data_IF_302322044795
#
_entry.id   IF_302322044795
#
_cell.length_a   1.000
_cell.length_b   1.000
_cell.length_c   1.000
_cell.angle_alpha   90.00
_cell.angle_beta   90.00
_cell.angle_gamma   90.00
#
_symmetry.space_group_name_H-M   'P 1'
#
loop_
_entity.id
_entity.type
_entity.pdbx_description
1 polymer ?
#
# COMPACT_ATOMS: atom_id res chain seq x y z
N UNK A 1 4.14 -17.68 -17.10
CA UNK A 1 3.52 -17.84 -15.94
C UNK A 1 2.46 -19.24 -15.72
N UNK A 2 2.42 -19.60 -15.13
CA UNK A 2 1.01 -20.37 -14.62
C UNK A 2 0.01 -19.61 -14.46
N UNK A 3 -1.69 -19.67 -14.91
CA UNK A 3 -2.61 -19.39 -14.70
C UNK A 3 -3.01 -19.23 -13.30
N UNK A 4 -3.38 -18.20 -12.40
CA UNK A 4 -4.00 -18.61 -11.29
C UNK A 4 -4.76 -18.32 -10.70
N UNK A 5 -6.07 -18.49 -10.29
CA UNK A 5 -7.02 -17.63 -10.30
C UNK A 5 -7.93 -18.33 -8.41
N UNK A 6 -8.42 -17.52 -7.53
CA UNK A 6 -8.70 -17.73 -6.80
C UNK A 6 -10.45 -17.47 -6.49
N UNK A 7 -11.53 -18.18 -6.16
CA UNK A 7 -12.90 -18.02 -6.03
C UNK A 7 -13.05 -18.40 -4.41
N UNK A 8 -13.34 -17.31 -3.40
CA UNK A 8 -14.26 -17.50 -3.03
C UNK A 8 -15.40 -16.72 -2.57
N UNK A 9 -16.40 -17.73 -1.89
CA UNK A 9 -17.64 -17.16 -1.66
C UNK A 9 -18.33 -17.50 0.07
N UNK A 10 -18.77 -16.32 0.49
CA UNK A 10 -19.80 -16.68 1.89
C UNK A 10 -20.83 -16.57 2.13
N UNK A 11 -21.36 -17.28 3.25
CA UNK A 11 -23.16 -16.85 2.92
C UNK A 11 -23.07 -16.63 4.66
N UNK A 12 -23.96 -15.79 4.94
CA UNK A 12 -24.08 -14.71 5.97
C UNK A 12 -25.64 -15.02 6.50
N UNK A 13 -26.55 -14.87 5.83
CA UNK A 13 -27.69 -14.71 6.08
C UNK A 13 -28.45 -15.99 6.26
N UNK A 14 -27.72 -17.34 5.51
CA UNK A 14 -28.16 -18.31 5.48
C UNK A 14 -27.68 -19.33 5.28
N UNK A 15 -27.43 -20.58 6.11
CA UNK A 15 -26.32 -21.63 5.93
C UNK A 15 -27.17 -22.45 4.31
N UNK A 16 -26.32 -23.17 3.45
CA UNK A 16 -26.53 -24.23 2.65
C UNK A 16 -27.30 -24.94 2.86
N UNK A 17 -27.98 -25.67 2.40
CA UNK A 17 -28.69 -27.07 2.54
C UNK A 17 -27.84 -27.68 2.01
N UNK A 18 -27.86 -29.52 2.44
CA UNK A 18 -26.91 -30.30 1.78
C UNK A 18 -27.57 -30.57 0.08
N UNK A 19 -28.56 -29.99 -0.29
CA UNK A 19 -29.03 -30.22 -1.65
C UNK A 19 -28.44 -29.09 -3.07
N UNK A 20 -28.16 -27.87 -1.81
CA UNK A 20 -27.28 -26.89 -2.42
C UNK A 20 -25.57 -27.04 -2.40
N UNK A 21 -25.52 -27.73 -1.60
CA UNK A 21 -23.90 -28.05 -1.72
C UNK A 21 -24.00 -28.74 -2.74
N UNK A 22 -24.52 -29.92 -2.85
CA UNK A 22 -24.37 -30.96 -4.35
C UNK A 22 -24.62 -30.72 -5.40
N UNK A 23 -25.53 -29.49 -5.38
CA UNK A 23 -25.57 -28.16 -7.10
C UNK A 23 -24.25 -27.62 -7.19
N UNK A 24 -23.47 -26.78 -5.91
CA UNK A 24 -22.30 -26.50 -6.03
C UNK A 24 -21.03 -27.29 -6.41
N UNK A 25 -21.14 -29.14 -5.35
CA UNK A 25 -20.24 -29.97 -6.12
C UNK A 25 -20.07 -30.39 -7.51
N UNK A 26 -21.13 -30.22 -8.44
CA UNK A 26 -21.40 -30.49 -9.29
C UNK A 26 -21.03 -29.26 -10.33
N UNK A 27 -20.89 -28.10 -10.02
CA UNK A 27 -20.24 -26.75 -10.26
C UNK A 27 -18.47 -27.41 -10.47
N UNK A 28 -17.97 -27.26 -9.44
CA UNK A 28 -16.70 -27.78 -8.91
C UNK A 28 -16.89 -28.54 -7.77
N UNK A 29 -15.97 -29.74 -8.54
CA UNK A 29 -15.59 -30.91 -8.24
C UNK A 29 -14.77 -31.09 -7.05
N UNK A 30 -13.49 -29.72 -7.33
CA UNK A 30 -12.46 -29.78 -6.57
C UNK A 30 -12.49 -28.94 -5.74
N UNK A 31 -13.56 -27.75 -5.38
CA UNK A 31 -13.55 -27.08 -4.17
C UNK A 31 -14.09 -27.74 -2.81
N UNK A 32 -13.36 -26.63 -1.85
CA UNK A 32 -14.19 -27.22 -0.67
C UNK A 32 -15.46 -26.12 -0.27
N UNK A 33 -16.18 -26.92 -0.22
CA UNK A 33 -17.57 -26.14 0.13
C UNK A 33 -18.17 -26.46 1.70
N UNK A 34 -18.59 -26.12 2.62
CA UNK A 34 -19.05 -25.71 3.96
C UNK A 34 -20.40 -25.31 3.80
N UNK A 35 -21.14 -25.61 5.02
CA UNK A 35 -22.43 -24.74 5.33
C UNK A 35 -22.37 -23.52 4.61
N UNK A 36 -21.23 -22.72 5.19
CA UNK A 36 -21.54 -21.21 4.88
C UNK A 36 -20.30 -20.82 4.10
N UNK A 37 -19.59 -21.40 3.31
CA UNK A 37 -18.63 -21.33 2.03
C UNK A 37 -18.39 -21.77 1.19
N UNK A 38 -17.67 -21.70 0.22
CA UNK A 38 -17.21 -22.09 -1.05
C UNK A 38 -16.00 -21.28 -1.52
N UNK A 39 -14.51 -22.71 -1.69
CA UNK A 39 -13.45 -21.58 -1.78
C UNK A 39 -12.87 -22.85 -3.08
N UNK A 40 -11.94 -22.58 -4.28
CA UNK A 40 -11.27 -23.06 -4.59
C UNK A 40 -9.92 -22.58 -5.52
N UNK A 41 -9.46 -22.58 -6.26
CA UNK A 41 -7.84 -22.73 -6.63
C UNK A 41 -8.06 -23.16 -7.83
N UNK A 42 -7.91 -22.46 -9.09
CA UNK A 42 -7.51 -23.05 -10.41
C UNK A 42 -5.65 -22.41 -11.07
N UNK A 43 -5.20 -23.37 -11.14
CA UNK A 43 -3.73 -22.94 -11.77
C UNK A 43 -4.29 -23.59 -13.66
N UNK A 44 -5.29 -24.06 -14.25
CA UNK A 44 -5.54 -24.33 -15.49
C UNK A 44 -6.85 -24.23 -15.89
N UNK A 45 -7.45 -23.31 -16.68
CA UNK A 45 -9.11 -23.08 -17.00
C UNK A 45 -9.60 -22.25 -15.73
N UNK A 46 -10.82 -22.34 -15.72
CA UNK A 46 -12.12 -21.06 -15.29
C UNK A 46 -12.90 -22.03 -14.23
N UNK A 47 -13.38 -21.55 -13.21
CA UNK A 47 -14.89 -21.90 -12.42
C UNK A 47 -15.48 -21.97 -14.01
N UNK A 48 -16.62 -23.42 -13.53
CA UNK A 48 -17.51 -24.12 -14.74
C UNK A 48 -18.91 -23.47 -14.06
N UNK A 49 -18.85 -21.72 -13.93
CA UNK A 49 -20.29 -21.53 -14.07
C UNK A 49 -20.18 -19.95 -13.95
N UNK A 50 -21.02 -19.32 -13.66
CA UNK A 50 -21.23 -17.66 -13.64
C UNK A 50 -20.91 -17.46 -12.15
N UNK A 51 -19.97 -16.62 -11.58
CA UNK A 51 -19.81 -16.25 -10.48
C UNK A 51 -20.98 -15.80 -9.72
N UNK A 52 -21.53 -14.68 -10.81
CA UNK A 52 -22.82 -13.50 -10.20
C UNK A 52 -24.12 -14.54 -10.34
N UNK A 53 -24.13 -15.50 -10.82
CA UNK A 53 -25.78 -16.43 -10.58
C UNK A 53 -25.21 -17.34 -9.32
N UNK A 54 -23.96 -17.89 -9.26
CA UNK A 54 -23.38 -18.29 -8.04
C UNK A 54 -23.99 -17.55 -6.59
N UNK A 55 -23.37 -16.24 -6.84
CA UNK A 55 -23.61 -15.31 -5.41
C UNK A 55 -25.30 -14.76 -5.16
N UNK A 56 -25.65 -14.63 -6.26
CA UNK A 56 -26.87 -14.41 -6.38
C UNK A 56 -28.14 -15.57 -5.74
N UNK A 57 -27.95 -16.62 -6.13
CA UNK A 57 -28.48 -17.81 -5.56
C UNK A 57 -28.41 -18.51 -4.08
N UNK A 58 -27.01 -18.57 -3.94
CA UNK A 58 -26.57 -19.37 -2.84
C UNK A 58 -25.75 -18.23 -1.75
N UNK A 59 -24.69 -17.25 -2.03
CA UNK A 59 -24.06 -16.19 -0.99
C UNK A 59 -24.42 -15.01 -1.22
N UNK A 60 -23.44 -14.63 -0.19
CA UNK A 60 -23.69 -13.25 0.09
C UNK A 60 -22.60 -12.08 -0.27
N UNK A 61 -21.35 -12.70 0.15
CA UNK A 61 -20.24 -12.65 -0.43
C UNK A 61 -19.02 -12.87 -1.57
N UNK A 62 -18.56 -12.88 -2.91
CA UNK A 62 -17.83 -13.23 -3.33
C UNK A 62 -16.58 -12.32 -3.57
N UNK A 63 -15.50 -12.98 -3.80
CA UNK A 63 -13.92 -12.51 -3.69
C UNK A 63 -13.42 -13.24 -4.63
N UNK A 64 -12.70 -12.66 -5.59
CA UNK A 64 -11.93 -13.41 -6.89
C UNK A 64 -10.28 -12.58 -6.90
N UNK A 65 -9.23 -13.53 -7.22
CA UNK A 65 -7.99 -12.72 -7.15
C UNK A 65 -7.44 -13.44 -8.37
N UNK A 66 -6.77 -13.15 -9.41
CA UNK A 66 -6.49 -13.91 -10.31
C UNK A 66 -4.51 -13.16 -10.22
N UNK A 67 -3.51 -14.00 -10.69
CA UNK A 67 -2.33 -13.52 -10.73
C UNK A 67 -2.16 -12.23 -11.90
N UNK A 68 -2.73 -12.49 -12.86
CA UNK A 68 -2.06 -11.23 -13.71
C UNK A 68 -3.27 -9.60 -12.96
N UNK A 69 -3.56 -9.86 -12.10
CA UNK A 69 -3.65 -8.15 -11.33
C UNK A 69 -5.69 -8.03 -11.00
N UNK A 70 -6.10 -8.95 -11.89
CA UNK A 70 -7.59 -9.29 -11.75
C UNK A 70 -8.49 -8.92 -10.02
N UNK A 71 -9.11 -8.29 -9.46
CA UNK A 71 -9.45 -8.48 -7.71
C UNK A 71 -10.95 -7.83 -7.72
N UNK A 72 -11.76 -8.47 -7.33
CA UNK A 72 -12.83 -8.60 -7.52
C UNK A 72 -13.60 -8.66 -6.18
N UNK A 73 -14.61 -8.00 -5.16
CA UNK A 73 -15.11 -8.02 -4.75
C UNK A 73 -16.81 -7.40 -4.76
N UNK A 74 -17.72 -8.49 -4.46
CA UNK A 74 -19.00 -8.64 -4.81
C UNK A 74 -19.90 -8.77 -3.28
N UNK A 75 -20.87 -7.81 -3.08
CA UNK A 75 -21.71 -7.69 -2.00
C UNK A 75 -23.28 -8.46 -2.43
N UNK A 76 -24.08 -9.42 -1.94
CA UNK A 76 -25.32 -9.51 -2.25
C UNK A 76 -26.08 -8.62 -0.92
N UNK A 77 -26.90 -8.06 -0.98
CA UNK A 77 -28.30 -6.95 0.09
C UNK A 77 -29.44 -7.04 -0.21
N UNK A 78 -30.48 -7.81 0.53
CA UNK A 78 -31.76 -7.14 0.27
C UNK A 78 -31.76 -5.63 -0.44
N UNK A 79 -32.70 -5.46 -1.19
CA UNK A 79 -33.46 -4.68 -1.52
C UNK A 79 -33.92 -3.36 -0.51
N UNK A 80 -34.72 -4.05 0.35
CA UNK A 80 -35.29 -3.22 1.12
C UNK A 80 -34.17 -2.84 2.58
N UNK A 81 -33.42 -3.49 2.01
CA UNK A 81 -32.54 -2.66 3.43
C UNK A 81 -31.50 -1.75 2.53
N UNK A 82 -31.43 -1.67 1.75
CA UNK A 82 -30.58 -0.26 0.78
C UNK A 82 -31.80 0.57 0.13
N UNK A 83 -30.78 2.23 -0.31
CA UNK A 83 -31.52 2.96 -1.17
C UNK A 83 -30.64 3.15 -2.36
N UNK A 84 -31.50 2.49 -3.43
CA UNK A 84 -30.70 2.82 -4.55
C UNK A 84 -30.33 4.12 -4.93
N UNK A 85 -30.80 5.21 -4.92
CA UNK A 85 -30.52 7.02 -5.07
C UNK A 85 -29.32 6.93 -4.48
N UNK A 86 -28.69 6.31 -3.43
CA UNK A 86 -27.96 6.34 -2.74
C UNK A 86 -26.23 5.62 -3.39
N UNK A 87 -26.88 4.49 -3.66
CA UNK A 87 -25.56 3.74 -4.58
C UNK A 87 -25.37 4.18 -5.84
N UNK A 88 -26.25 4.76 -6.89
CA UNK A 88 -26.21 4.74 -8.27
C UNK A 88 -25.42 6.09 -8.50
N UNK A 89 -25.33 6.74 -8.02
CA UNK A 89 -23.91 8.00 -8.36
C UNK A 89 -22.67 7.38 -8.04
N UNK A 90 -22.53 6.21 -7.46
CA UNK A 90 -21.02 5.86 -7.61
C UNK A 90 -20.91 4.54 -8.70
N UNK A 91 -22.05 4.29 -9.06
CA UNK A 91 -21.45 3.63 -10.27
C UNK A 91 -21.60 3.66 -11.92
N UNK A 92 -21.43 5.28 -12.23
CA UNK A 92 -20.92 5.65 -13.45
C UNK A 92 -19.45 5.03 -14.12
N UNK A 93 -18.52 4.05 -13.42
CA UNK A 93 -17.38 3.38 -14.20
C UNK A 93 -17.14 2.12 -13.79
N UNK A 94 -16.72 1.85 -14.58
CA UNK A 94 -15.89 0.16 -14.64
C UNK A 94 -15.59 -0.41 -13.33
N UNK A 95 -15.03 0.21 -12.65
CA UNK A 95 -14.99 -0.07 -11.19
C UNK A 95 -15.58 -0.50 -10.06
N UNK A 96 -17.16 0.00 -9.77
CA UNK A 96 -17.76 -0.10 -9.17
C UNK A 96 -19.58 -0.35 -10.27
N UNK A 97 -20.17 -1.37 -9.82
CA UNK A 97 -21.58 -1.76 -10.76
C UNK A 97 -22.32 -1.85 -9.42
N UNK A 98 -24.04 -1.91 -10.30
CA UNK A 98 -24.91 -2.30 -9.10
C UNK A 98 -25.96 -2.75 -9.96
N UNK A 99 -26.54 -3.60 -9.24
CA UNK A 99 -27.84 -4.36 -10.15
C UNK A 99 -28.68 -4.69 -8.92
N UNK A 100 -30.20 -4.32 -9.27
CA UNK A 100 -31.10 -4.75 -8.35
C UNK A 100 -32.07 -5.81 -9.36
N UNK A 101 -32.22 -6.15 -8.27
CA UNK A 101 -33.63 -7.49 -8.59
C UNK A 101 -34.74 -7.19 -7.72
N UNK A 102 -35.98 -7.45 -7.20
CA UNK A 102 -37.16 -7.23 -6.86
C UNK A 102 -36.50 -7.46 -5.29
N UNK A 103 -35.61 -8.67 -5.00
CA UNK A 103 -35.22 -9.19 -3.73
C UNK A 103 -33.88 -8.48 -3.36
N UNK A 104 -33.34 -8.16 -4.15
CA UNK A 104 -31.72 -7.90 -3.80
C UNK A 104 -30.96 -7.18 -4.63
N UNK A 105 -30.17 -6.16 -3.95
CA UNK A 105 -29.21 -5.62 -4.79
C UNK A 105 -28.05 -6.33 -4.67
N UNK A 106 -27.25 -6.26 -5.58
CA UNK A 106 -26.10 -6.88 -6.21
C UNK A 106 -24.73 -5.62 -6.24
N UNK A 107 -24.09 -5.24 -5.42
CA UNK A 107 -22.45 -4.34 -5.70
C UNK A 107 -21.38 -4.97 -6.54
N UNK A 108 -20.88 -4.78 -7.03
CA UNK A 108 -19.64 -5.41 -7.57
C UNK A 108 -18.73 -4.77 -7.60
N UNK A 109 -17.27 -4.82 -6.99
CA UNK A 109 -16.30 -3.88 -7.04
C UNK A 109 -14.90 -4.59 -7.42
N UNK A 110 -14.73 -4.12 -8.56
CA UNK A 110 -13.45 -4.50 -9.75
C UNK A 110 -12.11 -3.40 -9.55
N UNK A 111 -10.94 -3.99 -9.57
CA UNK A 111 -9.83 -3.51 -10.07
C UNK A 111 -9.20 -4.35 -11.17
N UNK A 112 -9.13 -4.28 -12.36
CA UNK A 112 -8.48 -5.05 -13.26
C UNK A 112 -7.77 -4.10 -14.27
N UNK A 113 -6.67 -4.17 -13.71
CA UNK A 113 -5.28 -3.65 -14.78
C UNK A 113 -4.99 -3.85 -15.51
N UNK A 114 -4.82 -3.23 -16.75
CA UNK A 114 -4.18 -3.37 -17.66
C UNK A 114 -3.10 -4.15 -18.15
N UNK A 115 -2.13 -3.98 -17.23
CA UNK A 115 -0.93 -4.41 -17.03
C UNK A 115 -0.70 -5.96 -16.24
N UNK A 116 -0.42 -7.27 -16.92
CA UNK A 116 -0.57 -8.52 -16.49
C UNK A 116 0.48 -8.87 -15.64
N UNK A 117 1.46 -7.83 -15.26
CA UNK A 117 2.31 -8.48 -14.08
C UNK A 117 2.35 -7.69 -12.52
N UNK A 118 1.08 -7.81 -12.75
CA UNK A 118 0.54 -7.07 -11.28
C UNK A 118 1.18 -7.65 -9.92
N UNK A 119 2.25 -8.56 -9.98
CA UNK A 119 3.00 -9.00 -9.06
C UNK A 119 2.23 -10.23 -8.46
N UNK A 120 2.78 -11.08 -7.84
CA UNK A 120 1.72 -12.49 -7.88
C UNK A 120 0.74 -12.27 -6.75
N UNK A 121 -0.39 -12.26 -5.79
CA UNK A 121 -1.15 -12.49 -5.17
C UNK A 121 -1.52 -13.81 -4.61
N UNK A 122 -1.91 -14.01 -3.32
CA UNK A 122 -2.50 -15.67 -2.88
C UNK A 122 -4.13 -14.80 -2.72
N UNK A 123 -5.14 -15.52 -2.88
CA UNK A 123 -6.27 -15.50 -2.63
C UNK A 123 -7.04 -16.02 -1.62
N UNK A 124 -6.29 -16.74 -0.66
CA UNK A 124 -6.38 -16.91 0.36
C UNK A 124 -6.60 -16.10 1.71
N UNK A 125 -7.78 -16.17 2.50
CA UNK A 125 -7.86 -14.76 3.63
C UNK A 125 -8.22 -14.06 3.54
N UNK A 126 -8.59 -13.42 2.26
CA UNK A 126 -9.25 -11.98 2.05
C UNK A 126 -10.87 -12.11 2.23
N UNK A 127 -11.56 -12.86 2.41
CA UNK A 127 -12.62 -12.58 2.88
C UNK A 127 -13.40 -12.77 4.00
N UNK A 128 -11.88 -13.30 5.15
CA UNK A 128 -11.98 -12.97 6.63
C UNK A 128 -12.16 -11.43 7.03
N UNK A 129 -11.17 -10.77 5.98
CA UNK A 129 -11.02 -9.58 6.19
C UNK A 129 -11.95 -8.80 5.79
N UNK A 130 -12.77 -8.70 4.65
CA UNK A 130 -13.72 -7.73 3.95
C UNK A 130 -14.94 -8.11 4.10
N UNK A 131 -15.57 -9.14 5.08
CA UNK A 131 -16.93 -9.78 5.68
C UNK A 131 -17.18 -8.60 5.86
N UNK A 132 -16.71 -7.80 6.81
CA UNK A 132 -17.17 -6.51 7.72
C UNK A 132 -17.58 -5.56 6.53
N UNK A 133 -17.43 -5.25 5.36
CA UNK A 133 -17.75 -4.38 4.74
C UNK A 133 -19.19 -4.55 4.09
N UNK A 134 -19.83 -5.53 4.06
CA UNK A 134 -21.02 -5.67 4.00
C UNK A 134 -22.15 -4.80 5.28
N UNK A 135 -21.85 -5.41 5.91
CA UNK A 135 -22.25 -4.66 7.21
C UNK A 135 -22.24 -3.05 7.46
N UNK A 136 -21.45 -2.74 7.63
CA UNK A 136 -21.03 -1.50 7.03
C UNK A 136 -21.71 -0.35 6.26
N UNK A 137 -21.77 -1.47 4.80
CA UNK A 137 -22.85 -0.79 3.65
C UNK A 137 -24.41 -1.09 3.93
N UNK A 138 -24.47 -2.18 4.38
CA UNK A 138 -25.95 -2.10 5.03
C UNK A 138 -26.47 -0.91 6.03
N UNK A 139 -25.48 -0.81 7.00
CA UNK A 139 -25.90 0.04 8.08
C UNK A 139 -25.53 1.46 7.71
N UNK A 140 -25.55 1.95 6.10
CA UNK A 140 -25.52 3.32 5.69
C UNK A 140 -24.17 3.46 5.13
N UNK A 141 -23.54 3.35 5.16
CA UNK A 141 -21.94 3.55 5.21
C UNK A 141 -21.76 3.70 3.38
N UNK A 142 -21.02 4.65 2.73
CA UNK A 142 -20.79 4.48 1.53
C UNK A 142 -19.51 4.61 1.46
N UNK A 143 -18.57 4.90 2.43
CA UNK A 143 -17.22 4.69 1.94
C UNK A 143 -16.33 3.39 1.31
N UNK A 144 -17.13 2.29 1.24
CA UNK A 144 -16.77 1.21 0.22
C UNK A 144 -17.25 1.44 -1.36
N UNK A 145 -18.15 1.99 -1.67
CA UNK A 145 -18.61 2.52 -3.34
C UNK A 145 -17.81 3.43 -3.13
N UNK A 146 -17.20 4.83 -2.68
CA UNK A 146 -16.28 5.89 -2.84
C UNK A 146 -14.69 5.49 -2.81
N UNK A 147 -14.68 4.56 -2.09
CA UNK A 147 -13.27 3.97 -2.27
C UNK A 147 -13.06 3.43 -3.56
N UNK A 148 -14.26 2.40 -3.60
CA UNK A 148 -14.13 1.48 -5.23
C UNK A 148 -13.81 2.42 -6.60
N UNK A 149 -14.18 3.44 -6.30
CA UNK A 149 -14.33 4.73 -7.19
C UNK A 149 -13.50 5.39 -7.24
N UNK A 150 -12.79 5.27 -6.63
CA UNK A 150 -11.51 5.78 -6.88
C UNK A 150 -10.44 5.22 -7.91
N UNK A 151 -10.41 4.08 -7.46
CA UNK A 151 -9.70 3.19 -8.69
C UNK A 151 -10.23 4.17 -10.44
N UNK A 152 -11.60 4.12 -10.50
CA UNK A 152 -11.89 4.93 -11.94
C UNK A 152 -11.20 6.32 -11.89
N UNK A 153 -10.97 7.12 -10.45
CA UNK A 153 -10.31 8.55 -11.10
C UNK A 153 -9.08 8.18 -11.15
N UNK A 154 -7.95 7.11 -10.43
CA UNK A 154 -6.78 6.93 -10.54
C UNK A 154 -6.59 6.13 -12.06
N UNK A 155 -7.60 5.54 -12.81
CA UNK A 155 -7.27 5.06 -13.75
C UNK A 155 -8.25 4.44 -14.87
N UNK A 156 -7.91 4.61 -16.22
CA UNK A 156 -8.62 4.43 -17.56
C UNK A 156 -9.14 5.87 -18.45
N UNK A 157 -8.15 5.84 -19.08
CA UNK A 157 -8.71 7.10 -20.61
C UNK A 157 -9.95 6.06 -21.03
N UNK A 158 -10.67 5.91 -20.45
CA UNK A 158 -12.43 4.99 -20.54
C UNK A 158 -12.74 6.24 -21.98
N UNK A 159 -13.40 5.89 -23.19
CA UNK A 159 -13.47 6.82 -24.47
C UNK A 159 -14.66 7.56 -23.97
N UNK A 160 -15.35 7.71 -22.85
CA UNK A 160 -16.75 8.35 -22.71
C UNK A 160 -16.20 8.90 -21.31
N UNK A 161 -15.41 8.91 -20.62
CA UNK A 161 -14.81 9.41 -19.18
C UNK A 161 -13.99 10.17 -19.27
N UNK A 162 -14.29 11.89 -19.07
CA UNK A 162 -13.52 12.47 -18.96
C UNK A 162 -12.82 13.30 -17.93
N UNK A 163 -11.56 14.13 -17.46
CA UNK A 163 -10.98 14.53 -16.83
C UNK A 163 -12.46 15.36 -15.86
N UNK A 164 -13.61 16.15 -16.75
CA UNK A 164 -14.65 16.88 -16.51
C UNK A 164 -15.53 15.89 -15.73
N UNK A 165 -15.24 14.32 -15.50
CA UNK A 165 -16.52 13.56 -14.85
C UNK A 165 -16.53 13.79 -13.27
N UNK A 166 -17.61 14.53 -12.74
CA UNK A 166 -17.69 14.84 -11.70
C UNK A 166 -17.66 14.01 -10.20
N UNK A 167 -17.04 14.14 -9.09
CA UNK A 167 -16.73 13.41 -7.97
C UNK A 167 -18.26 12.99 -7.82
N UNK A 168 -18.46 12.01 -6.98
CA UNK A 168 -20.01 11.65 -6.57
C UNK A 168 -20.16 12.22 -5.24
N UNK A 169 -20.97 11.81 -4.30
CA UNK A 169 -21.27 12.31 -3.14
C UNK A 169 -19.72 11.91 -2.46
N UNK A 170 -19.02 13.02 -1.52
CA UNK A 170 -18.15 12.26 -0.79
C UNK A 170 -18.89 11.61 0.67
N UNK A 171 -18.43 10.69 1.29
CA UNK A 171 -18.66 9.78 2.38
C UNK A 171 -18.12 10.88 3.13
N UNK A 172 -18.48 10.99 4.92
CA UNK A 172 -18.45 11.18 5.80
C UNK A 172 -16.78 10.33 5.87
N UNK A 173 -16.21 10.02 7.32
CA UNK A 173 -15.35 9.41 7.73
C UNK A 173 -13.84 9.13 6.80
N UNK A 174 -13.81 9.79 5.53
CA UNK A 174 -12.28 8.76 5.19
C UNK A 174 -11.09 9.20 5.40
N UNK A 175 -10.57 10.14 6.31
CA UNK A 175 -9.57 10.31 7.44
C UNK A 175 -9.54 8.71 8.31
N UNK A 176 -10.11 8.06 8.37
CA UNK A 176 -10.48 7.14 9.64
C UNK A 176 -11.19 6.16 9.13
N UNK A 177 -10.94 5.20 7.97
CA UNK A 177 -11.10 4.07 7.88
C UNK A 177 -11.25 3.05 8.80
N UNK A 178 -12.14 2.47 8.99
CA UNK A 178 -12.40 0.84 9.52
C UNK A 178 -11.75 -0.01 9.10
N UNK A 179 -11.23 -1.40 10.11
CA UNK A 179 -10.39 -2.31 9.58
C UNK A 179 -11.35 -3.22 8.24
N UNK A 180 -12.25 -3.69 7.89
CA UNK A 180 -12.76 -3.89 6.79
C UNK A 180 -12.20 -2.81 5.91
N UNK A 181 -12.84 -1.17 5.62
CA UNK A 181 -12.24 -0.70 4.50
C UNK A 181 -11.42 -1.07 4.46
N UNK A 182 -10.21 -0.74 5.22
CA UNK A 182 -8.54 -0.49 5.20
C UNK A 182 -8.33 -2.07 4.02
N UNK A 183 -9.05 -2.73 4.26
CA UNK A 183 -9.17 -4.32 4.23
C UNK A 183 -9.49 -4.36 2.44
N UNK A 184 -10.11 -3.64 2.28
CA UNK A 184 -10.64 -2.97 1.38
C UNK A 184 -10.08 -2.25 0.48
N UNK A 185 -9.03 -1.03 0.44
CA UNK A 185 -8.46 -0.55 0.31
C UNK A 185 -6.78 -1.38 -0.19
N UNK A 186 -6.58 -2.46 0.55
CA UNK A 186 -5.51 -3.16 0.28
C UNK A 186 -5.86 -4.19 -0.85
N UNK A 187 -6.89 -4.52 -0.79
CA UNK A 187 -7.41 -5.94 -1.26
C UNK A 187 -7.33 -5.17 -3.18
N UNK A 188 -8.31 -4.15 -3.37
CA UNK A 188 -8.29 -3.36 -4.27
C UNK A 188 -7.07 -2.57 -4.57
N UNK A 189 -6.39 -2.02 -3.85
CA UNK A 189 -4.73 -1.79 -4.34
C UNK A 189 -5.44 0.01 -4.81
N UNK A 190 -6.25 0.60 -3.89
CA UNK A 190 -6.26 1.78 -4.12
C UNK A 190 -5.43 2.30 -3.68
N UNK A 191 -4.82 3.80 -4.63
CA UNK A 191 -3.44 4.67 -4.04
C UNK A 191 -4.07 5.25 -3.26
N UNK A 192 -3.21 5.32 -2.00
CA UNK A 192 -3.32 6.43 -0.47
C UNK A 192 -3.67 7.70 -0.72
N UNK A 193 -2.53 7.75 -1.83
CA UNK A 193 -2.47 9.43 -1.66
C UNK A 193 -3.75 9.96 -2.65
N UNK A 194 -4.49 9.18 -3.37
CA UNK A 194 -5.66 9.18 -3.91
C UNK A 194 -6.95 9.60 -2.98
N UNK A 195 -6.89 8.39 -1.94
CA UNK A 195 -7.52 8.75 -1.18
C UNK A 195 -7.26 9.63 0.03
N UNK A 196 -6.08 10.34 0.42
CA UNK A 196 -5.23 11.23 1.00
C UNK A 196 -6.25 13.07 0.52
N UNK A 197 -6.18 12.95 -1.09
CA UNK A 197 -6.74 13.87 -1.50
C UNK A 197 -8.40 14.20 -1.57
N UNK A 198 -9.12 12.64 -1.73
CA UNK A 198 -10.41 12.51 -1.38
C UNK A 198 -10.88 13.22 -0.13
N UNK A 199 -9.78 12.20 1.09
CA UNK A 199 -10.55 13.48 2.18
C UNK A 199 -10.37 14.43 2.96
N UNK A 200 -9.75 15.81 2.06
CA UNK A 200 -9.78 16.68 2.36
C UNK A 200 -11.62 17.10 1.98
N UNK A 201 -11.92 16.21 1.06
CA UNK A 201 -13.19 16.66 0.94
C UNK A 201 -14.31 16.05 1.57
N UNK A 202 -13.86 14.93 2.92
CA UNK A 202 -14.74 14.27 3.68
C UNK A 202 -14.80 15.11 4.85
N UNK A 203 -16.20 15.18 5.22
CA UNK A 203 -16.79 15.47 6.54
C UNK A 203 -15.95 14.59 7.91
N UNK A 204 -16.01 15.14 9.03
CA UNK A 204 -15.62 13.89 9.82
C UNK A 204 -16.37 12.91 10.48
N UNK A 205 -16.09 11.67 10.51
CA UNK A 205 -16.83 10.72 10.48
C UNK A 205 -18.01 10.52 11.76
N UNK A 206 -19.75 11.10 12.07
CA UNK A 206 -20.01 10.67 12.57
C UNK A 206 -19.38 10.07 13.74
N UNK A 207 -19.93 10.36 15.11
CA UNK A 207 -19.32 9.39 15.75
C UNK A 207 -20.53 8.26 16.61
N UNK A 208 -19.79 7.29 16.41
CA UNK A 208 -21.10 5.69 15.93
C UNK A 208 -22.19 5.57 16.94
N UNK A 209 -22.25 6.17 17.99
CA UNK A 209 -23.08 6.01 19.11
C UNK A 209 -23.71 7.12 19.95
N UNK A 210 -23.00 8.45 19.39
CA UNK A 210 -23.33 9.59 20.69
C UNK A 210 -24.87 9.88 20.22
N UNK A 211 -25.62 9.98 21.38
CA UNK A 211 -27.03 10.21 20.91
C UNK A 211 -27.99 9.08 20.66
N UNK A 212 -27.80 7.75 20.31
CA UNK A 212 -28.18 6.41 19.16
C UNK A 212 -29.14 5.73 20.75
N UNK A 213 -28.98 5.87 21.86
CA UNK A 213 -29.75 5.63 22.91
C UNK A 213 -30.77 6.56 22.95
N UNK A 214 -30.54 7.89 22.89
CA UNK A 214 -31.72 8.83 22.95
C UNK A 214 -32.83 8.64 22.00
N UNK A 215 -31.91 8.74 20.82
CA UNK A 215 -32.92 8.58 19.37
C UNK A 215 -33.28 7.15 19.60
N UNK A 216 -33.27 5.84 19.66
CA UNK A 216 -33.69 4.64 19.95
C UNK A 216 -34.62 5.02 20.75
N UNK A 217 -34.84 5.67 22.34
CA UNK A 217 -35.79 6.31 23.01
C UNK A 217 -37.01 6.52 22.00
N UNK A 218 -37.04 7.68 21.57
CA UNK A 218 -37.76 8.46 20.98
C UNK A 218 -38.78 7.15 19.54
N UNK A 219 -38.19 6.18 19.22
CA UNK A 219 -39.09 5.39 18.71
C UNK A 219 -40.03 4.69 19.02
N UNK A 220 -40.91 4.49 18.17
CA UNK A 220 -42.52 3.68 18.27
C UNK A 220 -41.64 2.53 18.91
N UNK A 221 -43.11 2.32 19.96
CA UNK A 221 -43.11 0.55 20.64
C UNK A 221 -43.15 -0.32 19.35
N UNK A 222 -44.35 -0.22 18.32
CA UNK A 222 -43.97 -0.92 17.22
C UNK A 222 -42.75 -1.40 16.42
N UNK A 223 -41.74 -0.54 16.20
CA UNK A 223 -40.53 -0.27 15.68
C UNK A 223 -39.30 -1.15 16.55
N UNK A 224 -39.62 -0.64 17.95
CA UNK A 224 -38.66 -1.50 18.71
C UNK A 224 -38.92 -2.99 18.88
N UNK A 225 -40.46 -3.17 18.71
CA UNK A 225 -40.64 -4.49 18.95
C UNK A 225 -40.31 -5.69 17.59
N UNK A 226 -40.51 -4.56 16.42
CA UNK A 226 -40.09 -4.95 15.45
C UNK A 226 -38.32 -5.18 15.20
N UNK A 227 -38.08 -4.40 15.80
CA UNK A 227 -36.15 -4.59 15.86
C UNK A 227 -35.99 -6.05 16.74
N UNK A 228 -36.43 -6.18 18.10
CA UNK A 228 -36.92 -7.38 19.11
C UNK A 228 -37.10 -8.55 18.10
N UNK A 229 -37.79 -8.70 17.95
CA UNK A 229 -38.47 -9.67 16.71
C UNK A 229 -37.32 -10.36 15.50
N UNK A 230 -37.25 -9.49 14.85
CA UNK A 230 -35.83 -9.93 14.06
C UNK A 230 -34.74 -10.44 14.16
N UNK A 231 -34.46 -9.80 15.46
CA UNK A 231 -33.16 -10.40 16.55
C UNK A 231 -33.27 -11.55 17.05
N UNK A 232 -34.35 -12.17 17.42
CA UNK A 232 -34.89 -13.28 18.26
C UNK A 232 -35.48 -14.26 16.80
N UNK A 233 -35.23 -14.00 15.65
CA UNK A 233 -35.44 -14.89 14.50
C UNK A 233 -34.08 -14.93 14.32
N UNK A 234 -32.69 -14.21 14.69
CA UNK A 234 -31.59 -14.74 14.46
C UNK A 234 -31.48 -13.54 12.86
N UNK A 235 -32.27 -12.23 12.53
CA UNK A 235 -31.53 -11.74 12.14
C UNK A 235 -30.85 -10.13 12.62
N UNK A 236 -29.79 -11.25 13.21
CA UNK A 236 -28.85 -10.00 14.13
C UNK A 236 -28.50 -8.67 13.20
N UNK A 237 -27.81 -9.36 12.55
CA UNK A 237 -27.01 -8.95 11.62
C UNK A 237 -27.81 -7.44 10.64
N UNK A 238 -29.08 -7.54 10.16
CA UNK A 238 -29.49 -7.16 8.97
C UNK A 238 -30.57 -6.08 10.12
N UNK A 239 -30.50 -6.81 11.41
CA UNK A 239 -31.82 -5.71 12.37
C UNK A 239 -30.60 -4.34 13.31
N UNK A 240 -29.42 -4.93 13.22
CA UNK A 240 -28.46 -4.09 13.61
C UNK A 240 -28.03 -3.15 12.51
N UNK A 241 -27.85 -3.47 11.22
CA UNK A 241 -27.77 -2.37 10.15
C UNK A 241 -28.40 -1.65 9.92
N UNK A 242 -29.97 -2.01 9.90
CA UNK A 242 -31.09 -1.29 9.55
C UNK A 242 -31.60 -0.09 10.87
N UNK A 243 -31.03 -0.65 12.16
CA UNK A 243 -31.16 0.54 12.95
C UNK A 243 -30.03 1.66 12.59
N UNK A 244 -28.99 1.56 12.58
CA UNK A 244 -27.83 2.00 12.32
C UNK A 244 -28.05 2.73 11.60
N UNK A 245 -28.46 2.70 10.59
CA UNK A 245 -29.38 3.22 9.18
C UNK A 245 -30.22 4.20 9.35
N UNK A 246 -31.30 3.93 10.28
CA UNK A 246 -32.11 4.73 10.68
C UNK A 246 -31.86 5.58 11.60
N UNK A 247 -30.62 5.58 12.39
CA UNK A 247 -30.15 6.70 13.23
C UNK A 247 -29.27 7.85 12.18
N UNK A 248 -28.48 7.04 11.34
CA UNK A 248 -27.98 7.78 10.45
C UNK A 248 -28.26 8.91 9.99
N UNK A 249 -29.91 8.55 9.11
CA UNK A 249 -30.61 9.05 8.32
C UNK A 249 -31.28 10.23 8.93
N UNK A 250 -31.06 9.83 10.80
CA UNK A 250 -32.20 10.69 11.57
C UNK A 250 -30.71 11.69 12.05
N UNK A 251 -29.64 11.61 11.67
CA UNK A 251 -28.79 12.81 12.44
C UNK A 251 -28.81 13.99 11.40
N UNK A 252 -29.15 14.98 11.26
CA UNK A 252 -28.88 16.47 10.48
C UNK A 252 -27.80 16.09 9.15
N UNK A 253 -28.46 16.20 8.29
CA UNK A 253 -27.44 16.55 6.91
C UNK A 253 -26.49 17.23 7.48
N UNK A 254 -25.08 16.92 7.37
CA UNK A 254 -24.24 17.64 7.72
C UNK A 254 -24.46 19.16 6.47
N UNK A 255 -24.33 19.94 6.94
CA UNK A 255 -24.46 21.61 6.24
C UNK A 255 -23.16 21.38 5.18
N UNK A 256 -23.11 21.07 4.55
CA UNK A 256 -22.36 21.56 3.20
C UNK A 256 -23.26 21.84 2.26
N UNK A 257 -22.65 22.72 1.41
CA UNK A 257 -23.15 23.30 0.56
C UNK A 257 -23.29 22.50 -0.72
N UNK A 258 -24.95 22.35 -0.15
CA UNK A 258 -25.20 22.01 -1.84
C UNK A 258 -25.05 22.15 -3.32
N UNK A 259 -24.74 23.77 -2.85
CA UNK A 259 -24.03 24.89 -4.27
C UNK A 259 -22.79 24.60 -4.37
N UNK A 260 -21.86 24.06 -3.90
CA UNK A 260 -20.62 24.08 -4.71
C UNK A 260 -20.62 23.19 -5.27
N UNK A 261 -19.77 23.38 -6.73
CA UNK A 261 -19.77 22.30 -7.98
C UNK A 261 -18.80 21.30 -6.67
N UNK A 262 -19.02 19.97 -7.50
CA UNK A 262 -17.93 18.46 -6.95
C UNK A 262 -16.95 18.92 -7.72
N UNK A 263 -15.82 18.72 -6.94
CA UNK A 263 -14.40 18.29 -7.80
C UNK A 263 -14.64 17.83 -9.00
N UNK A 264 -13.96 17.73 -9.98
CA UNK A 264 -13.95 16.84 -11.08
C UNK A 264 -12.83 15.42 -10.76
N UNK A 265 -12.70 14.42 -11.80
CA UNK A 265 -11.71 13.58 -11.74
C UNK A 265 -10.18 14.29 -11.96
N UNK A 266 -10.27 14.75 -12.85
CA UNK A 266 -9.10 15.94 -13.50
C UNK A 266 -8.32 17.29 -12.27
N UNK A 267 -9.81 16.90 -11.48
CA UNK A 267 -8.97 18.20 -10.32
C UNK A 267 -8.79 17.32 -9.08
N UNK A 268 -9.26 16.31 -8.48
CA UNK A 268 -8.30 14.98 -7.94
C UNK A 268 -7.18 14.47 -8.71
N UNK A 269 -6.96 14.22 -10.06
CA UNK A 269 -5.77 13.62 -10.54
C UNK A 269 -4.63 14.94 -10.34
N UNK A 270 -4.80 16.09 -10.65
CA UNK A 270 -4.09 16.98 -10.73
C UNK A 270 -3.43 17.33 -8.98
N UNK A 271 -4.60 17.24 -8.06
CA UNK A 271 -3.84 17.56 -6.51
C UNK A 271 -3.02 16.42 -5.97
N UNK A 272 -3.52 15.23 -6.70
CA UNK A 272 -2.18 13.74 -6.43
C UNK A 272 -1.13 14.15 -7.04
N UNK A 273 -0.71 14.52 -8.67
CA UNK A 273 0.54 14.60 -9.21
C UNK A 273 0.85 15.67 -8.32
N UNK A 274 0.40 16.81 -7.65
CA UNK A 274 1.19 17.68 -7.04
C UNK A 274 1.77 17.63 -5.82
N UNK A 275 1.09 16.93 -5.00
CA UNK A 275 1.49 16.33 -3.62
C UNK A 275 2.45 15.15 -3.77
N UNK A 276 2.90 14.55 -5.15
CA UNK A 276 3.35 13.19 -5.40
C UNK A 276 4.82 14.34 -6.00
N UNK A 277 5.11 15.17 -7.08
CA UNK A 277 6.12 15.93 -6.94
C UNK A 277 6.65 16.85 -6.09
N UNK A 278 5.72 17.80 -5.50
CA UNK A 278 6.27 18.17 -3.82
C UNK A 278 6.75 16.77 -2.86
N UNK A 279 6.61 15.65 -2.95
CA UNK A 279 7.48 14.63 -1.95
C UNK A 279 8.42 14.54 -2.76
N UNK A 280 8.43 14.32 -3.98
CA UNK A 280 9.92 13.90 -5.10
C UNK A 280 10.96 15.21 -4.63
N UNK A 281 10.64 16.53 -5.11
CA UNK A 281 11.44 17.45 -4.67
C UNK A 281 11.91 17.71 -3.22
N UNK A 282 10.99 17.32 -2.13
CA UNK A 282 11.99 17.37 -1.08
C UNK A 282 12.31 16.00 -0.48
N UNK A 283 12.45 14.80 -1.25
CA UNK A 283 13.15 13.78 -1.11
C UNK A 283 14.57 14.20 -1.89
N UNK A 284 14.89 14.56 -2.94
CA UNK A 284 15.80 15.18 -3.95
C UNK A 284 16.73 16.52 -2.74
N UNK A 285 15.80 17.13 -2.11
CA UNK A 285 16.50 18.07 -1.31
C UNK A 285 17.36 17.57 0.09
N UNK A 286 16.65 16.34 0.68
CA UNK A 286 17.28 15.88 1.59
C UNK A 286 18.59 15.05 1.37
N UNK A 287 18.12 14.52 0.02
CA UNK A 287 19.27 13.10 -0.54
C UNK A 287 20.77 14.80 -0.37
N UNK A 288 20.37 15.50 -1.22
CA UNK A 288 21.32 16.51 -1.50
C UNK A 288 22.11 17.50 -0.28
N UNK A 289 21.23 16.95 1.09
CA UNK A 289 21.67 17.97 2.14
C UNK A 289 22.65 16.72 2.97
N UNK A 290 21.62 15.32 3.08
CA UNK A 290 23.00 14.68 3.38
C UNK A 290 24.49 14.09 2.99
N UNK A 291 23.76 14.15 1.52
CA UNK A 291 25.43 14.11 0.28
C UNK A 291 26.39 15.09 1.22
N UNK A 292 25.66 16.27 0.70
CA UNK A 292 26.71 17.55 1.57
C UNK A 292 27.19 17.27 3.27
N UNK A 293 26.19 17.09 3.67
CA UNK A 293 26.86 16.57 5.20
C UNK A 293 28.02 15.32 5.12
N UNK A 294 27.92 14.34 4.38
CA UNK A 294 28.99 13.77 4.18
C UNK A 294 29.74 13.71 3.59
N UNK A 295 29.80 14.61 2.64
CA UNK A 295 31.33 15.14 2.15
C UNK A 295 31.70 16.24 2.80
N UNK A 296 31.12 17.07 3.72
CA UNK A 296 31.86 17.97 4.79
C UNK A 296 32.68 17.10 6.27
N UNK A 297 31.67 16.15 6.66
CA UNK A 297 32.38 15.40 7.40
C UNK A 297 33.66 14.21 7.18
N UNK A 298 33.40 13.57 5.68
CA UNK A 298 34.78 12.65 5.15
C UNK A 298 35.99 13.61 4.80
N UNK A 299 35.50 15.18 4.86
CA UNK A 299 36.51 16.15 4.14
C UNK A 299 37.09 16.55 6.23
N UNK A 300 36.49 16.52 6.84
CA UNK A 300 36.55 16.79 8.36
C UNK A 300 37.58 15.72 8.98
N UNK A 301 37.11 14.80 8.71
CA UNK A 301 37.69 13.67 9.15
C UNK A 301 38.63 12.97 8.06
N UNK A 302 39.30 13.49 7.39
CA UNK A 302 40.32 13.30 6.34
C UNK A 302 41.34 15.20 6.87
N UNK A 303 40.74 15.80 7.22
CA UNK A 303 41.74 16.59 7.61
C UNK A 303 41.88 16.24 9.13
N UNK A 304 41.49 15.71 10.12
CA UNK A 304 42.01 15.71 11.17
C UNK A 304 43.03 14.64 11.51
N UNK A 305 42.74 13.19 10.78
CA UNK A 305 43.77 12.60 10.33
C UNK A 305 44.91 13.08 9.89
N UNK A 306 45.21 14.27 8.73
CA UNK A 306 45.84 14.39 8.57
C UNK A 306 46.74 15.45 9.25
N UNK A 307 46.46 16.29 10.49
CA UNK A 307 46.57 17.34 11.49
C UNK A 307 47.29 16.00 12.40
N UNK A 308 46.29 14.81 13.01
CA UNK A 308 47.05 14.11 13.68
C UNK A 308 48.43 13.14 13.43
N UNK A 309 48.67 12.70 11.88
CA UNK A 309 50.23 12.68 11.45
C UNK A 309 51.01 13.77 11.32
N UNK A 310 50.60 14.99 11.06
CA UNK A 310 51.45 15.72 11.07
C UNK A 310 52.34 16.16 12.21
N UNK A 311 51.42 15.71 13.37
CA UNK A 311 52.28 15.72 14.70
C UNK A 311 53.07 14.35 14.85
N UNK A 312 52.77 13.46 14.38
CA UNK A 312 54.04 12.29 14.37
C UNK A 312 54.86 12.03 13.60
N UNK A 313 54.81 12.91 12.32
CA UNK A 313 55.53 12.81 10.88
C UNK A 313 56.56 11.89 11.16
N UNK A 314 57.57 11.70 11.89
CA UNK A 314 58.41 11.23 12.30
C UNK A 314 58.73 9.76 12.65
N UNK A 315 57.27 9.53 13.58
CA UNK A 315 57.23 8.49 14.24
C UNK A 315 56.55 7.22 13.31
N UNK A 316 55.55 8.33 12.14
CA UNK A 316 54.84 7.38 11.13
C UNK A 316 55.68 6.72 10.34
N UNK A 317 57.25 7.35 10.24
CA UNK A 317 58.15 6.84 8.95
C UNK A 317 58.92 5.64 10.08
N UNK A 318 58.71 5.64 10.97
CA UNK A 318 59.69 4.84 11.64
C UNK A 318 58.19 3.25 11.82
N UNK A 319 57.12 3.61 11.81
CA UNK A 319 55.57 2.78 11.91
C UNK A 319 56.04 1.87 10.60
N UNK A 320 56.40 2.84 9.23
CA UNK A 320 56.12 2.27 8.06
C UNK A 320 57.62 1.42 8.01
N UNK A 321 58.45 1.65 8.56
CA UNK A 321 59.91 0.72 8.14
C UNK A 321 59.95 -0.39 9.35
N UNK A 322 59.04 -0.77 10.22
CA UNK A 322 58.44 -1.43 11.01
C UNK A 322 57.61 -2.61 10.52
N UNK A 323 56.65 -2.02 9.71
CA UNK A 323 55.46 -2.79 9.16
C UNK A 323 55.76 -3.51 7.50
N UNK A 324 56.82 -2.46 7.03
CA UNK A 324 58.28 -3.26 6.21
C UNK A 324 58.68 -4.38 6.30
N UNK A 325 59.56 -4.18 7.74
CA UNK A 325 60.53 -5.02 8.44
C UNK A 325 59.43 -6.15 8.64
N UNK A 326 58.40 -6.37 9.16
CA UNK A 326 57.50 -7.46 9.74
C UNK A 326 57.33 -8.69 8.43
N UNK A 327 57.59 -8.97 7.41
CA UNK A 327 57.34 -9.25 5.95
C UNK A 327 56.20 -10.17 5.46
N UNK A 328 54.95 -9.14 6.69
CA UNK A 328 53.79 -10.11 6.29
C UNK A 328 53.01 -8.88 5.41
N UNK A 329 51.91 -9.84 4.83
CA UNK A 329 50.91 -9.27 3.25
C UNK A 329 50.37 -8.45 4.32
N UNK A 330 49.40 -7.82 5.14
CA UNK A 330 48.70 -7.33 6.02
C UNK A 330 49.59 -5.92 6.28
N UNK A 331 50.85 -6.31 6.82
CA UNK A 331 51.80 -5.33 7.22
C UNK A 331 52.31 -4.28 6.18
N UNK A 332 52.02 -5.16 4.84
CA UNK A 332 52.52 -4.02 3.96
C UNK A 332 51.32 -3.57 3.31
N UNK A 333 50.25 -3.58 3.56
CA UNK A 333 48.97 -2.63 3.62
C UNK A 333 48.73 -1.64 4.44
N UNK A 334 48.93 -1.97 5.42
CA UNK A 334 49.31 -0.91 6.25
C UNK A 334 50.19 0.11 6.24
N UNK A 335 51.47 -0.49 5.72
CA UNK A 335 52.68 0.20 5.56
C UNK A 335 52.66 1.15 4.25
N UNK A 336 51.45 0.60 3.22
CA UNK A 336 51.10 1.37 1.99
C UNK A 336 49.84 2.72 2.19
N UNK A 337 49.14 1.97 3.25
CA UNK A 337 47.75 3.28 4.02
C UNK A 337 48.50 4.19 4.13
N UNK A 338 49.81 3.93 5.55
CA UNK A 338 50.37 4.66 5.81
C UNK A 338 51.35 5.94 5.18
N UNK A 339 51.70 5.71 3.95
CA UNK A 339 52.65 6.08 3.07
C UNK A 339 51.61 7.24 2.00
N UNK A 340 50.83 7.08 1.62
CA UNK A 340 49.70 7.29 0.97
C UNK A 340 48.99 8.67 2.10
N UNK A 341 48.99 7.99 3.14
CA UNK A 341 48.80 9.59 3.91
C UNK A 341 49.91 10.13 4.31
N UNK A 342 50.84 10.03 4.38
CA UNK A 342 52.20 10.83 4.23
C UNK A 342 52.44 11.72 2.91
N UNK A 343 51.93 10.72 1.79
CA UNK A 343 52.12 11.92 0.19
C UNK A 343 51.19 13.09 0.83
N UNK A 344 50.27 12.09 0.88
CA UNK A 344 48.98 13.53 1.23
C UNK A 344 49.47 14.34 2.21
N UNK A 345 50.02 14.21 3.17
CA UNK A 345 50.35 15.36 4.07
C UNK A 345 51.46 16.14 3.33
N UNK A 346 52.34 15.73 2.78
CA UNK A 346 53.20 16.59 2.19
C UNK A 346 53.01 17.03 0.86
N UNK A 347 52.05 16.77 0.23
CA UNK A 347 51.24 17.44 -1.05
C UNK A 347 50.81 19.01 -0.42
N UNK A 348 49.77 18.96 1.28
CA UNK A 348 49.44 19.62 1.82
C UNK A 348 50.64 20.65 2.39
N UNK A 349 51.69 19.88 3.03
CA UNK A 349 52.73 21.50 3.40
C UNK A 349 53.49 21.72 2.23
N UNK A 350 53.59 21.12 1.10
CA UNK A 350 54.29 21.41 -0.03
C UNK A 350 55.56 21.36 0.66
N UNK A 351 55.53 19.73 0.67
CA UNK A 351 57.22 19.26 1.18
C UNK A 351 57.29 17.46 0.39
N UNK A 352 56.70 17.76 -0.74
CA UNK A 352 56.59 16.77 -1.64
C UNK A 352 57.95 15.85 -2.06
N UNK A 353 58.85 17.08 -2.35
CA UNK A 353 60.65 16.06 -2.54
C UNK A 353 61.16 16.12 -1.02
N UNK A 354 60.96 16.19 0.10
CA UNK A 354 61.63 15.37 1.31
C UNK A 354 60.64 13.65 1.55
N UNK A 355 58.99 13.70 1.11
CA UNK A 355 58.42 12.50 0.89
C UNK A 355 59.25 11.72 -0.31
N UNK A 356 59.28 12.59 -0.99
CA UNK A 356 59.98 11.50 -2.73
C UNK A 356 61.27 10.93 -1.91
N UNK A 357 62.15 11.50 -1.53
CA UNK A 357 63.31 11.19 -1.60
C UNK A 357 63.58 10.01 -0.67
N UNK A 358 62.91 10.38 0.93
CA UNK A 358 62.62 9.28 2.04
C UNK A 358 62.17 7.66 1.03
N UNK A 359 61.13 7.96 0.48
CA UNK A 359 60.37 7.03 -0.28
C UNK A 359 61.28 6.46 -1.03
N UNK A 360 62.31 7.19 -1.79
CA UNK A 360 63.33 6.46 -2.73
C UNK A 360 64.26 5.83 -1.64
N UNK A 361 64.84 6.37 -0.78
CA UNK A 361 65.29 5.39 0.37
C UNK A 361 65.01 4.28 0.86
N UNK A 362 63.68 4.33 1.15
CA UNK A 362 62.76 3.07 1.99
C UNK A 362 62.75 1.85 0.81
N UNK A 363 62.75 2.59 -1.06
CA UNK A 363 62.33 1.16 -1.63
C UNK A 363 63.84 1.13 -2.00
N UNK A 364 65.11 1.47 -2.05
CA UNK A 364 65.97 1.17 -2.05
C UNK A 364 66.85 0.08 -1.39
N UNK A 365 66.61 -0.02 -0.10
CA UNK A 365 66.88 -0.55 0.81
C UNK A 365 65.74 -2.00 1.01
N UNK A 366 64.62 -1.64 0.54
CA UNK A 366 63.43 -2.90 0.60
C UNK A 366 63.48 -3.43 -0.93
N UNK A 367 64.42 -3.26 -1.67
CA UNK A 367 64.25 -3.21 -3.01
C UNK A 367 64.51 -4.90 -3.19
N UNK A 368 64.58 -6.03 -2.74
CA UNK A 368 64.32 -7.31 -2.39
C UNK A 368 63.11 -8.15 -1.88
N UNK A 369 62.01 -6.92 -1.48
CA UNK A 369 60.32 -7.46 -1.33
C UNK A 369 59.69 -6.96 -2.16
N UNK A 370 59.75 -7.48 -3.58
CA UNK A 370 58.86 -7.34 -4.47
C UNK A 370 57.69 -6.76 -4.77
N UNK A 371 56.96 -7.91 -3.80
CA UNK A 371 55.37 -7.80 -3.24
C UNK A 371 55.07 -6.38 -2.21
N UNK A 372 55.91 -5.59 -1.85
CA UNK A 372 55.87 -4.10 -1.17
C UNK A 372 55.71 -3.44 -2.25
N UNK A 373 57.57 -3.35 -3.13
CA UNK A 373 57.10 -2.45 -3.81
C UNK A 373 56.34 -2.72 -4.95
N UNK A 374 56.02 -3.38 -5.70
CA UNK A 374 54.35 -4.08 -6.06
C UNK A 374 52.87 -3.09 -5.54
N UNK A 375 52.55 -3.34 -4.32
CA UNK A 375 52.08 -2.51 -3.82
C UNK A 375 52.53 -0.85 -3.88
N UNK A 376 52.99 -0.29 -3.66
CA UNK A 376 53.40 1.16 -3.39
C UNK A 376 53.12 1.41 -4.55
N UNK A 377 53.71 0.84 -6.17
CA UNK A 377 53.77 1.22 -7.31
C UNK A 377 52.01 1.34 -7.63
N UNK A 378 51.60 0.36 -7.31
CA UNK A 378 50.31 0.29 -7.31
C UNK A 378 49.81 1.42 -6.87
N UNK A 379 49.87 1.83 -5.51
CA UNK A 379 49.43 3.01 -4.98
C UNK A 379 49.72 4.27 -5.67
N UNK A 380 50.24 4.38 -6.54
CA UNK A 380 50.96 5.67 -7.42
C UNK A 380 51.79 6.65 -6.38
N UNK A 381 52.40 6.07 -5.46
CA UNK A 381 52.64 6.91 -4.54
C UNK A 381 54.54 7.09 -5.27
N UNK A 382 54.88 6.38 -6.52
CA UNK A 382 56.11 6.96 -7.60
C UNK A 382 55.77 7.40 -8.56
N UNK A 383 56.02 9.03 -8.14
CA UNK A 383 55.75 10.17 -9.03
C UNK A 383 57.15 9.73 -9.85
N UNK A 384 56.84 9.90 -10.99
CA UNK A 384 58.09 10.02 -12.41
C UNK A 384 59.48 10.84 -11.89
#
# INVERSE_FOLDING_TARGET
MSEYQYYEFLAIDRSLTESEMRELRAISSRAEITPTGFSNEYNYGDLSGDPESILLRYFDLFVYVANWGTRRFAMRVPSDAVAWDEIAPYCDGMNVSARRTDEHVVVDQLNDPEDWDAGWAEGEGWMARLAGVRQEFLGGDMQCLYLAWLLYAGGCEAANDGPDTPEPPVPPGLTALTAPLRALVEFLQIDEDLIAVASEGSAPAPPEHEGLSAWIAQLPSTEKDAFLLRAARGDHAGAAAALNRGFRAAAPEPVGDSERPRRTVGELNDRVAAIREARAQERLRQAAEERRRREEAEAAAKEERLEALASRKVAAWVDVEQFVAARQQDSYDEAVKLLANLSELAEREGDEWDFGERLRVLLEVHARKTTFVAKVDKARLLTP
#
